data_IF_277394532258
#
_entry.id   IF_277394532258
#
_cell.length_a   1.000
_cell.length_b   1.000
_cell.length_c   1.000
_cell.angle_alpha   90.00
_cell.angle_beta   90.00
_cell.angle_gamma   90.00
#
_symmetry.space_group_name_H-M   'P 1'
#
loop_
_entity.id
_entity.type
_entity.pdbx_description
1 polymer ?
#
# COMPACT_ATOMS: atom_id res chain seq x y z
N UNK A 1 16.59 13.05 -4.63
CA UNK A 1 15.71 11.92 -5.11
C UNK A 1 13.87 12.79 -5.05
N UNK A 2 13.36 12.18 -5.82
CA UNK A 2 11.88 12.63 -5.86
C UNK A 2 11.11 11.59 -5.13
N UNK A 3 11.11 11.63 -3.96
CA UNK A 3 9.86 11.34 -3.13
C UNK A 3 8.33 10.94 -3.75
N UNK A 4 7.65 9.87 -3.64
CA UNK A 4 6.45 9.84 -4.01
C UNK A 4 5.64 9.55 -2.31
N UNK A 5 5.33 10.73 -2.41
CA UNK A 5 4.34 11.22 -0.86
C UNK A 5 3.10 11.35 -1.11
N UNK A 6 2.50 10.76 0.06
CA UNK A 6 1.06 10.99 0.20
C UNK A 6 0.57 12.22 0.33
N UNK A 7 -0.83 12.43 -0.31
CA UNK A 7 -1.21 13.66 -0.43
C UNK A 7 -1.41 14.10 0.92
N UNK A 8 -1.36 15.51 1.06
CA UNK A 8 -1.58 16.61 2.35
C UNK A 8 -3.59 16.12 2.47
N UNK A 9 -3.49 16.22 3.80
CA UNK A 9 -4.85 15.81 4.14
C UNK A 9 -6.15 16.53 3.85
N UNK A 10 -6.07 17.93 3.40
CA UNK A 10 -6.71 18.77 2.58
C UNK A 10 -6.49 19.28 1.54
N UNK A 11 -5.34 18.02 0.37
CA UNK A 11 -4.94 17.96 -1.05
C UNK A 11 -6.74 17.87 -1.77
N UNK A 12 -7.21 18.55 -3.00
CA UNK A 12 -7.90 18.08 -3.82
C UNK A 12 -8.09 16.71 -4.07
N UNK A 13 -9.12 16.24 -4.13
CA UNK A 13 -9.70 14.94 -4.27
C UNK A 13 -8.40 14.55 -5.51
N UNK A 14 -8.66 15.84 -7.02
CA UNK A 14 -7.90 14.77 -8.00
C UNK A 14 -6.11 14.44 -7.51
N UNK A 15 -5.57 14.88 -6.81
CA UNK A 15 -4.29 14.77 -5.76
C UNK A 15 -4.49 13.54 -5.44
N UNK A 16 -5.20 13.00 -4.83
CA UNK A 16 -5.44 11.97 -4.44
C UNK A 16 -6.28 10.55 -5.44
N UNK A 17 -6.65 11.12 -6.49
CA UNK A 17 -7.25 10.12 -7.62
C UNK A 17 -5.66 9.67 -8.14
N UNK A 18 -4.86 11.01 -8.81
CA UNK A 18 -3.54 10.61 -9.25
C UNK A 18 -3.03 10.06 -8.51
N UNK A 19 -2.71 10.03 -7.22
CA UNK A 19 -1.48 9.31 -6.26
C UNK A 19 -2.05 8.08 -6.45
N UNK A 20 -3.36 7.27 -6.54
CA UNK A 20 -3.82 6.01 -6.58
C UNK A 20 -3.67 5.49 -7.64
N UNK A 21 -4.43 6.32 -8.73
CA UNK A 21 -3.67 6.16 -10.05
C UNK A 21 -1.86 5.42 -10.54
N UNK A 22 -1.55 6.59 -10.06
CA UNK A 22 0.33 5.95 -9.67
C UNK A 22 0.47 4.79 -9.00
N UNK A 23 -0.23 4.21 -8.16
CA UNK A 23 -0.03 3.34 -7.25
C UNK A 23 -0.30 2.27 -8.48
N UNK A 24 -1.30 1.80 -8.49
CA UNK A 24 -2.00 1.10 -9.66
C UNK A 24 -1.22 0.68 -10.85
N UNK A 25 -0.67 1.57 -11.09
CA UNK A 25 0.50 1.54 -12.56
C UNK A 25 1.58 0.37 -11.97
N UNK A 26 1.83 0.16 -11.37
CA UNK A 26 2.59 -0.40 -10.78
C UNK A 26 2.57 -1.45 -10.62
N UNK A 27 2.39 -2.49 -11.47
CA UNK A 27 1.81 -4.24 -11.06
C UNK A 27 2.91 -4.72 -10.14
N UNK A 28 2.57 -5.57 -8.82
CA UNK A 28 3.45 -6.03 -8.12
C UNK A 28 2.71 -7.07 -8.14
N UNK A 29 3.90 -8.54 -7.89
CA UNK A 29 3.58 -9.98 -7.90
C UNK A 29 3.60 -10.36 -6.79
N UNK A 30 3.17 -10.73 -6.39
CA UNK A 30 3.47 -11.38 -4.51
C UNK A 30 4.56 -11.92 -3.90
N UNK A 31 5.52 -12.37 -5.29
CA UNK A 31 6.79 -12.69 -4.67
C UNK A 31 7.51 -11.28 -4.41
N UNK A 32 7.60 -9.81 -5.38
CA UNK A 32 8.02 -8.84 -4.93
C UNK A 32 7.04 -8.41 -3.78
N UNK A 33 5.93 -8.45 -3.46
CA UNK A 33 5.53 -7.94 -1.90
C UNK A 33 6.11 -8.79 -0.62
N UNK A 34 6.48 -9.80 -0.91
CA UNK A 34 7.13 -10.84 0.52
C UNK A 34 8.45 -10.06 0.40
N UNK A 35 9.36 -10.23 -0.61
CA UNK A 35 10.91 -10.13 -0.51
C UNK A 35 11.19 -8.38 -0.28
N UNK A 36 9.70 -7.18 -0.58
CA UNK A 36 9.69 -6.24 -0.12
C UNK A 36 9.37 -5.79 1.02
N UNK A 37 8.43 -6.84 2.01
CA UNK A 37 8.09 -6.72 3.21
C UNK A 37 9.38 -7.61 3.99
N UNK A 38 10.22 -8.00 3.52
CA UNK A 38 11.33 -8.18 4.24
C UNK A 38 12.45 -7.18 4.10
N UNK A 39 12.50 -6.45 3.50
CA UNK A 39 13.26 -5.10 3.14
C UNK A 39 12.63 -4.37 4.02
N UNK A 40 11.41 -4.38 3.87
CA UNK A 40 10.76 -3.19 4.89
C UNK A 40 11.05 -3.83 6.51
N UNK A 41 11.09 -4.92 6.77
CA UNK A 41 11.69 -5.03 7.90
C UNK A 41 12.59 -5.10 8.86
N UNK A 42 13.43 -5.80 7.63
CA UNK A 42 15.09 -5.93 8.19
C UNK A 42 15.67 -4.40 7.98
N UNK A 43 14.91 -3.31 7.71
CA UNK A 43 15.74 -2.14 7.49
C UNK A 43 14.93 -1.21 8.40
N UNK A 44 16.36 -0.11 9.46
CA UNK A 44 15.85 0.26 10.11
C UNK A 44 14.91 1.60 9.57
N UNK A 45 13.62 2.47 10.51
CA UNK A 45 13.01 2.98 10.38
C UNK A 45 13.21 4.41 9.34
N UNK A 46 14.22 5.07 9.33
CA UNK A 46 14.62 6.03 8.37
C UNK A 46 15.32 5.42 7.32
N UNK A 47 15.51 4.06 7.04
CA UNK A 47 16.41 3.64 5.99
C UNK A 47 15.74 2.97 4.98
N UNK A 48 13.99 2.57 5.38
CA UNK A 48 13.39 1.66 4.45
C UNK A 48 12.70 2.02 3.40
N UNK A 49 12.81 3.46 2.99
CA UNK A 49 12.07 3.94 2.04
C UNK A 49 13.36 3.83 1.02
N UNK A 50 14.76 4.15 1.50
CA UNK A 50 15.84 4.06 0.48
C UNK A 50 16.20 2.96 0.03
N UNK A 51 15.92 1.67 0.88
CA UNK A 51 16.32 0.13 1.03
C UNK A 51 15.20 -0.12 0.14
N UNK A 52 14.09 0.07 -0.03
CA UNK A 52 12.69 -0.23 -0.75
C UNK A 52 12.99 -0.04 -2.48
N UNK A 53 13.44 1.59 -2.72
CA UNK A 53 13.39 2.36 -3.40
C UNK A 53 14.90 1.20 -4.30
N UNK A 54 15.76 1.03 -3.65
CA UNK A 54 16.81 0.57 -4.36
C UNK A 54 16.51 -1.04 -4.58
N UNK A 55 15.73 -1.37 -3.72
CA UNK A 55 15.40 -2.91 -4.33
C UNK A 55 14.03 -2.77 -5.62
N UNK A 56 13.09 -1.86 -5.37
CA UNK A 56 12.69 -1.92 -6.48
C UNK A 56 13.06 -1.66 -8.19
N UNK A 57 14.18 -0.91 -7.73
CA UNK A 57 14.99 -0.83 -9.02
C UNK A 57 15.71 -1.51 -9.74
N UNK A 58 16.55 -2.72 -8.44
CA UNK A 58 16.94 -4.20 -8.86
C UNK A 58 15.98 -4.76 -9.38
N UNK A 59 14.38 -4.56 -9.12
CA UNK A 59 13.87 -5.49 -10.00
C UNK A 59 13.09 -5.34 -11.41
N UNK A 60 13.36 -3.95 -11.49
CA UNK A 60 13.08 -3.19 -12.62
C UNK A 60 11.82 -2.91 -13.11
N UNK A 61 11.43 -2.28 -11.19
CA UNK A 61 9.81 -2.11 -11.15
C UNK A 61 10.25 -0.22 -11.43
N UNK A 62 8.73 0.28 -12.37
CA UNK A 62 9.30 1.42 -12.59
C UNK A 62 7.81 2.42 -12.24
N UNK A 63 7.57 3.43 -11.63
CA UNK A 63 8.87 4.38 -11.59
C UNK A 63 8.92 3.84 -9.73
N UNK A 64 10.36 3.36 -9.50
CA UNK A 64 10.55 2.84 -8.39
C UNK A 64 10.43 3.11 -6.93
N UNK A 65 10.16 4.65 -7.19
CA UNK A 65 9.74 5.50 -5.47
C UNK A 65 8.39 4.79 -5.30
N UNK A 66 7.20 5.10 -6.77
CA UNK A 66 6.12 4.19 -6.84
C UNK A 66 5.80 3.27 -6.09
N UNK A 67 6.75 2.34 -6.49
CA UNK A 67 6.86 0.99 -6.29
C UNK A 67 6.62 0.56 -4.61
N UNK A 68 7.94 1.66 -4.32
CA UNK A 68 8.71 1.96 -2.83
C UNK A 68 7.56 2.50 -2.26
N UNK A 69 6.51 3.34 -2.68
CA UNK A 69 5.45 3.58 -1.77
C UNK A 69 4.32 2.33 -1.33
N UNK A 70 3.87 2.28 -2.59
CA UNK A 70 3.02 0.73 -2.91
C UNK A 70 3.56 -0.68 -2.12
N UNK A 71 4.37 -1.24 -1.31
CA UNK A 71 4.96 -1.52 -0.90
C UNK A 71 5.28 -1.27 0.79
N UNK A 72 5.42 -0.40 1.25
CA UNK A 72 5.46 0.53 2.52
C UNK A 72 3.73 0.24 2.18
N UNK A 73 2.70 0.68 1.94
CA UNK A 73 1.67 0.85 2.08
C UNK A 73 0.68 -0.71 2.43
N UNK A 74 1.17 -1.63 1.95
CA UNK A 74 0.71 -3.21 2.18
C UNK A 74 1.49 -3.45 3.17
N UNK A 75 3.09 -3.34 3.13
CA UNK A 75 3.23 -3.70 4.61
C UNK A 75 3.04 -3.45 6.06
N UNK A 76 2.18 -1.66 5.62
CA UNK A 76 2.08 -1.65 6.88
C UNK A 76 0.58 -1.94 7.53
N UNK A 77 -0.27 -3.20 6.70
CA UNK A 77 -1.82 -3.84 6.95
C UNK A 77 -1.25 -4.70 7.47
N UNK A 78 0.23 -5.93 7.04
CA UNK A 78 0.82 -6.56 7.56
C UNK A 78 1.28 -6.54 9.00
N UNK A 79 2.16 -5.38 9.19
CA UNK A 79 2.67 -5.23 10.67
C UNK A 79 1.55 -4.45 11.52
N UNK A 80 0.58 -3.81 10.94
CA UNK A 80 -0.78 -3.75 12.20
C UNK A 80 -1.35 -4.93 12.42
N UNK A 81 -1.79 -6.10 11.41
CA UNK A 81 -2.33 -6.99 12.10
C UNK A 81 -1.47 -7.80 12.61
N UNK A 82 0.20 -8.13 12.44
CA UNK A 82 0.80 -8.74 13.56
C UNK A 82 1.01 -8.06 14.61
N UNK A 83 1.05 -6.74 14.74
CA UNK A 83 0.88 -5.92 16.38
C UNK A 83 0.01 -6.34 16.87
N UNK A 84 -1.23 -6.55 16.07
CA UNK A 84 -2.36 -7.11 17.20
C UNK A 84 -2.64 -8.55 17.81
N UNK A 85 -1.45 -9.05 16.99
CA UNK A 85 -1.55 -10.69 17.50
C UNK A 85 -1.83 -11.70 16.35
N UNK A 86 -2.61 -11.48 15.32
CA UNK A 86 -2.57 -11.61 14.07
C UNK A 86 -2.17 -12.15 12.86
N UNK A 87 -1.61 -13.32 12.80
CA UNK A 87 -1.07 -13.76 11.63
C UNK A 87 -1.41 -14.24 10.36
N UNK A 88 -1.61 -12.75 9.21
CA UNK A 88 -3.03 -12.58 7.88
C UNK A 88 -2.03 -13.71 7.41
N UNK A 89 -0.90 -13.79 7.11
CA UNK A 89 -0.61 -15.45 6.26
C UNK A 89 -0.71 -16.38 6.39
N UNK A 90 -0.64 -17.05 7.84
CA UNK A 90 -1.11 -18.44 8.37
C UNK A 90 -2.70 -18.34 8.59
N UNK A 91 -3.31 -16.93 9.09
CA UNK A 91 -4.57 -17.04 9.66
C UNK A 91 -5.62 -16.90 8.39
N UNK A 92 -5.47 -16.23 7.28
CA UNK A 92 -5.89 -15.38 6.08
C UNK A 92 -5.30 -15.75 4.95
N UNK A 93 -5.11 -16.45 4.20
CA UNK A 93 -3.96 -16.74 3.11
C UNK A 93 -4.64 -15.91 2.26
N UNK A 94 -5.71 -16.21 2.29
CA UNK A 94 -6.39 -15.33 0.60
C UNK A 94 -6.79 -13.69 1.00
N UNK A 95 -6.73 -13.17 2.02
CA UNK A 95 -7.09 -11.77 2.43
C UNK A 95 -5.45 -11.22 2.41
N UNK A 96 -4.38 -12.46 2.68
CA UNK A 96 -2.90 -11.64 2.72
C UNK A 96 -2.44 -11.56 1.18
N UNK A 97 -3.35 -12.59 0.17
CA UNK A 97 -2.90 -12.43 -1.36
C UNK A 97 -3.60 -11.07 -1.23
N UNK A 98 -4.87 -11.18 -1.29
CA UNK A 98 -5.47 -9.81 -1.53
C UNK A 98 -4.99 -8.23 -1.31
N UNK A 99 -4.57 -7.99 -0.41
CA UNK A 99 -3.90 -7.00 0.33
C UNK A 99 -2.34 -6.91 -0.33
N UNK A 100 -2.01 -8.06 -0.88
CA UNK A 100 -0.80 -8.20 -1.61
C UNK A 100 -0.70 -7.65 -3.01
N UNK A 101 -2.21 -8.32 -3.83
CA UNK A 101 -2.02 -8.19 -5.08
C UNK A 101 -3.15 -7.16 -5.80
N UNK A 102 -4.10 -6.93 -4.84
CA UNK A 102 -5.31 -6.42 -5.44
C UNK A 102 -5.04 -4.91 -5.76
N UNK A 103 -5.81 -3.84 -6.59
CA UNK A 103 -5.79 -2.60 -6.71
C UNK A 103 -5.77 -1.96 -5.23
N UNK A 104 -5.11 -0.93 -5.24
CA UNK A 104 -5.81 0.06 -4.09
C UNK A 104 -6.60 1.27 -4.33
N UNK A 105 -7.77 1.19 -3.67
CA UNK A 105 -8.81 2.16 -3.40
C UNK A 105 -8.80 3.04 -3.20
N UNK A 106 -9.51 4.30 -2.91
CA UNK A 106 -9.92 5.53 -2.63
C UNK A 106 -10.67 5.58 -1.82
N UNK A 107 -11.17 5.78 -0.40
CA UNK A 107 -12.26 5.72 0.28
C UNK A 107 -12.34 7.29 1.10
N UNK A 108 -13.66 7.37 1.15
CA UNK A 108 -14.30 8.98 1.74
C UNK A 108 -14.74 8.69 3.32
N UNK A 109 -13.81 8.54 4.47
CA UNK A 109 -14.45 8.83 5.76
C UNK A 109 -14.49 9.93 6.54
N UNK A 110 -15.85 10.22 7.09
CA UNK A 110 -15.97 11.60 7.96
C UNK A 110 -15.51 12.85 6.89
N UNK A 111 -15.52 12.97 5.91
CA UNK A 111 -14.36 14.35 5.29
C UNK A 111 -13.56 13.90 4.87
N UNK A 112 -12.41 12.37 5.36
CA UNK A 112 -10.94 12.32 5.00
C UNK A 112 -10.65 11.34 3.83
N UNK A 113 -9.77 11.64 3.24
CA UNK A 113 -9.55 10.06 1.64
C UNK A 113 -8.60 9.05 2.57
N UNK A 114 -8.88 7.77 2.50
CA UNK A 114 -8.15 6.81 2.84
C UNK A 114 -7.70 6.01 1.75
N UNK A 115 -6.58 6.02 1.60
CA UNK A 115 -6.28 4.82 0.51
C UNK A 115 -6.05 3.48 1.32
N UNK A 116 -6.59 2.17 0.75
CA UNK A 116 -7.01 1.04 1.09
C UNK A 116 -6.42 -0.35 -0.36
N UNK A 117 -5.22 -1.18 0.81
CA UNK A 117 -4.72 -2.33 -0.25
C UNK A 117 -5.55 -3.35 -0.15
N UNK A 118 -6.07 -3.50 -1.48
CA UNK A 118 -7.23 -4.32 -1.77
C UNK A 118 -8.31 -4.63 -0.86
N UNK A 119 -9.35 -4.89 -2.10
CA UNK A 119 -11.18 -4.34 -1.58
C UNK A 119 -11.12 -5.38 -0.23
N UNK A 120 -11.17 -4.67 1.06
CA UNK A 120 -11.55 -5.58 1.94
C UNK A 120 -12.77 -4.37 2.38
N UNK A 121 -14.05 -4.62 2.00
CA UNK A 121 -15.21 -4.50 2.50
C UNK A 121 -15.23 -4.93 3.87
N UNK A 122 -14.76 -4.01 4.82
CA UNK A 122 -15.15 -3.38 6.19
C UNK A 122 -16.74 -3.47 6.00
N UNK A 123 -17.62 -3.56 5.40
CA UNK A 123 -18.66 -3.22 5.68
C UNK A 123 -20.01 -3.26 6.90
N UNK A 124 -19.54 -2.64 7.85
CA UNK A 124 -21.32 -2.79 8.24
C UNK A 124 -22.42 -1.63 8.05
N UNK A 125 -21.95 -0.56 7.93
CA UNK A 125 -23.33 0.22 7.48
C UNK A 125 -22.60 1.80 7.15
N UNK A 126 -23.03 2.22 5.89
CA UNK A 126 -22.77 3.75 5.09
C UNK A 126 -21.71 4.72 5.35
N UNK A 127 -21.38 5.04 4.61
CA UNK A 127 -21.68 6.22 3.35
C UNK A 127 -20.79 6.18 2.35
N UNK A 128 -21.56 6.48 0.87
CA UNK A 128 -20.66 6.80 -0.35
C UNK A 128 -19.41 6.34 -0.88
N UNK A 129 -20.25 4.90 -1.65
CA UNK A 129 -18.49 4.42 -2.04
C UNK A 129 -18.59 4.59 -3.51
N UNK A 130 -17.41 5.47 -3.72
CA UNK A 130 -16.43 5.98 -5.14
C UNK A 130 -16.01 4.86 -5.53
N UNK A 131 -16.52 4.09 -5.80
CA UNK A 131 -15.55 2.30 -6.56
C UNK A 131 -15.31 3.06 -7.73
N UNK A 132 -13.96 3.34 -8.11
CA UNK A 132 -13.15 4.12 -9.44
C UNK A 132 -13.24 2.79 -10.68
#
# INVERSE_FOLDING_TARGET
MQHFDLPEENAPVSEWKQFVEALNAVPLTMDQIERGYDVYTASALEEREDGLIRFAREEGLSPANVAATAIIMRAYVFTDALADGYDMKAENPQGYATIATDPFTLYRVYGDYQVVAGKWQVDPDDTDIVAL
#
